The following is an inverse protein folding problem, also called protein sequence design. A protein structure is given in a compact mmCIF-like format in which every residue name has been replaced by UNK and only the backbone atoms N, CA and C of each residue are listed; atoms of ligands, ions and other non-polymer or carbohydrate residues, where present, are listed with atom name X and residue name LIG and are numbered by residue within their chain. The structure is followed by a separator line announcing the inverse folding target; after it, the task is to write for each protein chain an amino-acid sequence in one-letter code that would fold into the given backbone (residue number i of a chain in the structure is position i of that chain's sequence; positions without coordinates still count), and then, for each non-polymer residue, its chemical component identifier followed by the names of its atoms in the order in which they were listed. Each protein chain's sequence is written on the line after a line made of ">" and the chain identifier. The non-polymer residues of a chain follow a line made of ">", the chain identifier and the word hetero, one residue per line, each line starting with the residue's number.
data_IF_262678907547
#
_entry.id   IF_262678907547
#
_cell.length_a   1.000
_cell.length_b   1.000
_cell.length_c   1.000
_cell.angle_alpha   90.00
_cell.angle_beta   90.00
_cell.angle_gamma   90.00
#
_symmetry.space_group_name_H-M   'P 1'
#
loop_
_entity.id
_entity.type
_entity.pdbx_description
1 polymer ?
#
# COMPACT_ATOMS: atom_id res chain seq x y z
N UNK A 1 23.93 5.97 -0.34
CA UNK A 1 24.48 6.47 -0.92
C UNK A 1 24.73 7.72 0.13
N UNK A 2 26.44 8.01 0.43
CA UNK A 2 26.41 9.04 1.37
C UNK A 2 27.99 9.73 0.54
N UNK A 3 27.21 11.27 1.13
CA UNK A 3 28.83 12.28 0.81
C UNK A 3 29.23 12.92 1.86
N UNK A 4 30.49 12.80 2.46
CA UNK A 4 30.85 13.98 3.36
C UNK A 4 31.99 15.33 2.38
N UNK A 5 30.77 16.11 3.66
CA UNK A 5 31.62 18.05 2.67
C UNK A 5 33.05 17.73 3.45
N UNK A 6 34.02 18.97 3.10
CA UNK A 6 35.47 19.21 3.31
C UNK A 6 34.86 19.72 5.08
N UNK A 7 33.86 20.16 5.48
CA UNK A 7 33.81 20.45 7.31
C UNK A 7 33.40 18.97 7.70
N UNK A 8 33.21 17.84 7.21
CA UNK A 8 33.04 16.89 7.82
C UNK A 8 31.27 16.15 8.12
N UNK A 9 30.67 17.20 7.71
CA UNK A 9 29.11 16.89 7.41
C UNK A 9 28.95 15.89 6.73
N UNK A 10 28.07 15.19 6.68
CA UNK A 10 27.71 13.87 6.14
C UNK A 10 26.23 13.82 5.68
N UNK A 11 25.52 13.68 3.92
CA UNK A 11 24.35 14.03 3.95
C UNK A 11 24.22 12.43 3.16
N UNK A 12 22.96 11.75 3.35
CA UNK A 12 22.79 10.38 3.27
C UNK A 12 21.88 10.34 1.86
N UNK A 13 21.75 9.29 1.26
CA UNK A 13 20.31 9.08 0.56
C UNK A 13 20.21 7.77 0.19
N UNK A 14 19.39 7.03 0.10
CA UNK A 14 18.99 5.86 0.09
C UNK A 14 18.26 4.99 -1.28
N UNK A 15 18.49 4.06 -1.71
CA UNK A 15 17.43 3.46 -2.55
C UNK A 15 17.16 2.46 -2.08
N UNK A 16 15.95 1.31 -2.27
CA UNK A 16 15.50 0.43 -2.11
C UNK A 16 15.52 -0.03 -3.54
N UNK A 17 16.35 -1.53 -3.87
CA UNK A 17 15.84 -2.40 -4.98
C UNK A 17 15.03 -3.77 -4.70
N UNK A 18 14.37 -3.31 -5.80
CA UNK A 18 13.35 -4.74 -5.86
C UNK A 18 12.98 -5.42 -6.66
N UNK A 19 13.56 -6.95 -6.43
CA UNK A 19 13.49 -7.78 -7.77
C UNK A 19 12.14 -8.51 -7.47
N UNK A 20 11.89 -8.92 -8.62
CA UNK A 20 9.72 -9.52 -8.73
C UNK A 20 10.19 -10.71 -9.79
N UNK A 21 9.54 -11.71 -8.62
CA UNK A 21 9.68 -13.19 -10.25
C UNK A 21 8.54 -12.29 -11.17
N UNK A 22 9.49 -12.36 -12.34
CA UNK A 22 8.34 -11.91 -13.54
C UNK A 22 7.43 -12.92 -13.55
N UNK A 23 6.99 -14.34 -13.06
CA UNK A 23 6.00 -15.10 -13.36
C UNK A 23 5.12 -14.72 -12.50
N UNK A 24 5.76 -14.14 -11.54
CA UNK A 24 3.73 -13.66 -10.34
C UNK A 24 3.08 -12.55 -11.03
N UNK A 25 1.43 -13.26 -11.11
CA UNK A 25 1.35 -12.10 -11.20
C UNK A 25 0.50 -10.45 -10.64
N UNK A 26 0.64 -10.93 -8.97
CA UNK A 26 0.71 -10.24 -8.17
C UNK A 26 1.47 -9.72 -7.83
N UNK A 27 2.92 -10.13 -7.68
CA UNK A 27 3.92 -9.68 -7.19
C UNK A 27 4.37 -7.87 -7.78
N UNK A 28 4.99 -6.86 -7.66
CA UNK A 28 5.18 -6.15 -8.27
C UNK A 28 5.00 -4.17 -7.40
N UNK A 29 5.63 -3.48 -8.46
CA UNK A 29 5.35 -1.89 -8.21
C UNK A 29 3.88 -1.95 -8.60
N UNK A 30 2.97 -1.73 -7.69
CA UNK A 30 1.69 -0.94 -7.93
C UNK A 30 1.12 0.90 -8.28
N UNK A 31 0.39 1.38 -8.59
CA UNK A 31 0.07 3.01 -8.70
C UNK A 31 -0.99 3.19 -8.10
N UNK A 32 -1.31 3.84 -7.01
CA UNK A 32 -2.54 4.17 -6.67
C UNK A 32 -3.92 4.67 -7.78
N UNK A 33 -4.88 4.67 -7.82
CA UNK A 33 -5.25 5.41 -8.94
C UNK A 33 -5.78 6.75 -8.33
N UNK A 34 -5.89 7.98 -8.74
CA UNK A 34 -5.86 9.24 -8.33
C UNK A 34 -7.47 9.45 -7.78
N UNK A 35 -8.37 8.59 -8.09
CA UNK A 35 -9.97 8.18 -8.44
C UNK A 35 -10.35 7.30 -6.94
N UNK A 36 -8.90 6.73 -6.37
CA UNK A 36 -9.05 6.29 -5.10
C UNK A 36 -9.34 7.34 -4.06
N UNK A 37 -10.36 6.51 -2.74
CA UNK A 37 -10.94 7.63 -2.52
C UNK A 37 -11.24 7.11 -0.20
N UNK A 38 -11.64 8.28 0.25
CA UNK A 38 -11.78 7.87 1.73
C UNK A 38 -13.18 8.37 2.17
N UNK A 39 -13.85 7.84 2.66
CA UNK A 39 -14.99 7.98 2.91
C UNK A 39 -15.49 8.17 5.02
N UNK A 40 -15.46 9.12 5.29
CA UNK A 40 -16.08 9.98 6.46
C UNK A 40 -16.27 10.29 7.00
N UNK A 41 -16.69 11.12 8.17
CA UNK A 41 -17.89 11.55 8.86
C UNK A 41 -18.37 13.09 7.92
N UNK A 42 -16.65 13.40 7.31
CA UNK A 42 -16.72 14.22 6.81
C UNK A 42 -17.02 14.41 5.46
N UNK A 43 -17.69 13.22 4.88
CA UNK A 43 -17.69 12.67 3.18
C UNK A 43 -16.98 12.19 2.58
N UNK A 44 -16.97 11.89 1.25
CA UNK A 44 -15.70 11.61 0.26
C UNK A 44 -14.85 12.33 0.00
N UNK A 45 -13.98 11.77 0.00
CA UNK A 45 -12.49 12.52 -0.09
C UNK A 45 -11.50 11.75 -1.00
N UNK A 46 -11.31 12.17 -2.77
CA UNK A 46 -9.98 11.22 -3.46
C UNK A 46 -8.90 11.87 -3.09
N UNK A 47 -8.01 10.99 -3.83
CA UNK A 47 -6.60 10.52 -3.00
C UNK A 47 -6.01 11.59 -4.09
N UNK A 48 -7.09 12.43 -5.20
CA UNK A 48 -6.34 13.57 -5.76
C UNK A 48 -4.82 12.87 -6.47
N UNK A 49 -3.87 12.17 -6.21
CA UNK A 49 -2.64 11.88 -7.16
C UNK A 49 -2.70 10.11 -7.28
N UNK A 50 -1.56 10.32 -7.91
CA UNK A 50 -0.84 8.77 -8.00
C UNK A 50 0.07 8.32 -6.94
N UNK A 51 0.22 7.32 -6.05
CA UNK A 51 1.20 7.15 -5.06
C UNK A 51 1.61 5.44 -5.34
N UNK A 52 3.21 4.90 -5.42
CA UNK A 52 3.78 3.87 -5.74
C UNK A 52 3.44 3.09 -4.40
N UNK A 53 3.11 2.30 -4.49
CA UNK A 53 3.18 0.88 -3.83
C UNK A 53 3.55 -0.47 -4.13
N UNK A 54 4.24 -1.22 -3.39
CA UNK A 54 4.65 -2.51 -3.58
C UNK A 54 4.01 -3.33 -3.22
N UNK A 55 4.30 -4.60 -3.58
CA UNK A 55 3.63 -6.14 -3.38
C UNK A 55 4.68 -6.99 -3.64
N UNK A 56 4.99 -7.91 -2.30
CA UNK A 56 5.78 -8.70 -2.44
C UNK A 56 5.16 -10.26 -2.27
N UNK A 57 5.93 -11.19 -2.80
CA UNK A 57 5.38 -12.63 -2.69
C UNK A 57 6.27 -12.99 -1.28
N UNK A 58 5.39 -13.58 -0.43
CA UNK A 58 6.28 -14.37 0.63
C UNK A 58 6.91 -15.78 0.96
N UNK A 59 6.81 -16.29 -0.59
CA UNK A 59 6.59 -17.49 -0.81
C UNK A 59 5.84 -18.46 -0.54
N UNK A 60 4.86 -18.10 -0.01
CA UNK A 60 3.81 -19.07 0.82
C UNK A 60 2.22 -18.83 0.61
N UNK A 61 2.12 -18.43 -0.91
CA UNK A 61 0.76 -17.95 -1.51
C UNK A 61 -0.07 -16.84 -0.89
N UNK A 62 1.14 -16.24 -0.16
CA UNK A 62 0.52 -14.31 0.50
C UNK A 62 1.57 -13.51 0.24
N UNK A 63 1.06 -12.37 0.23
CA UNK A 63 1.93 -11.36 -0.11
C UNK A 63 2.22 -10.24 0.50
N UNK A 64 2.83 -9.28 1.05
CA UNK A 64 3.44 -8.51 1.81
C UNK A 64 3.27 -6.99 1.19
N UNK A 65 2.06 -6.44 1.58
CA UNK A 65 1.92 -4.98 0.98
C UNK A 65 2.19 -4.00 1.76
N UNK A 66 2.71 -2.76 0.77
CA UNK A 66 3.58 -1.78 1.53
C UNK A 66 2.64 -0.97 2.48
N UNK A 67 1.44 -0.23 1.61
CA UNK A 67 0.54 0.78 2.60
C UNK A 67 -0.90 0.45 2.03
N UNK A 68 -2.04 -0.93 2.93
CA UNK A 68 -3.37 -0.81 2.49
C UNK A 68 -4.09 0.05 2.52
N UNK A 69 -3.83 1.05 3.23
CA UNK A 69 -4.49 2.47 2.97
C UNK A 69 -4.05 2.93 1.71
N UNK A 70 -3.10 2.58 1.12
CA UNK A 70 -2.76 3.11 -0.61
C UNK A 70 -1.83 4.45 -0.47
N UNK A 71 -0.87 4.74 0.93
CA UNK A 71 -0.06 6.26 1.09
C UNK A 71 -1.14 7.26 1.49
N UNK A 72 -2.15 7.13 1.81
CA UNK A 72 -3.32 8.37 2.19
C UNK A 72 -2.41 9.08 3.42
N UNK A 73 -2.30 8.40 4.38
CA UNK A 73 -1.17 9.33 5.62
C UNK A 73 0.35 9.62 5.25
N UNK A 74 1.13 8.38 4.66
CA UNK A 74 2.48 8.12 4.50
C UNK A 74 2.63 9.51 3.11
N UNK A 75 1.99 9.14 1.89
CA UNK A 75 2.09 10.39 0.86
C UNK A 75 1.18 11.68 0.82
N UNK A 76 -0.05 11.46 0.85
CA UNK A 76 -1.27 12.29 0.33
C UNK A 76 -0.81 13.10 1.77
N UNK A 77 -1.21 12.60 3.23
CA UNK A 77 -0.74 13.82 4.32
C UNK A 77 0.45 13.84 4.73
N UNK A 78 1.67 13.29 3.68
CA UNK A 78 3.10 13.43 4.32
C UNK A 78 3.35 13.77 5.35
N UNK A 79 2.45 12.46 6.47
CA UNK A 79 2.96 12.17 7.66
C UNK A 79 4.10 11.40 7.66
N UNK A 80 4.78 10.54 6.34
CA UNK A 80 5.69 9.80 6.20
C UNK A 80 5.52 8.20 6.75
N UNK A 81 6.16 7.10 6.49
CA UNK A 81 5.96 5.61 6.41
C UNK A 81 5.72 5.26 7.66
N UNK A 82 6.10 5.71 9.07
CA UNK A 82 5.41 5.64 10.43
C UNK A 82 3.72 5.34 9.99
N UNK A 83 3.29 6.14 9.05
CA UNK A 83 1.78 6.16 8.97
C UNK A 83 1.35 5.20 7.96
N UNK A 84 2.17 4.44 7.01
CA UNK A 84 1.57 3.82 6.45
C UNK A 84 0.81 2.35 6.97
N UNK A 85 0.43 2.16 6.67
CA UNK A 85 -0.22 0.18 6.93
C UNK A 85 0.28 -0.90 6.08
N UNK A 86 1.49 -1.53 6.53
CA UNK A 86 1.72 -2.42 5.46
C UNK A 86 1.00 -3.56 6.37
N UNK A 87 0.98 -4.66 6.09
CA UNK A 87 0.16 -5.70 6.00
C UNK A 87 -0.10 -6.80 4.93
N UNK A 88 0.04 -8.24 5.27
CA UNK A 88 0.25 -9.20 4.36
C UNK A 88 -1.40 -9.73 3.64
N UNK A 89 -1.73 -10.11 2.45
CA UNK A 89 -3.04 -10.45 2.09
C UNK A 89 -2.39 -11.75 1.27
N UNK A 90 -3.93 -12.64 1.41
CA UNK A 90 -3.92 -13.47 0.61
C UNK A 90 -4.66 -13.51 -1.04
N UNK A 91 -3.61 -14.02 -1.94
CA UNK A 91 -5.02 -13.65 -3.42
C UNK A 91 -5.41 -15.55 -3.50
N UNK A 92 -6.60 -15.72 -3.53
CA UNK A 92 -7.62 -17.08 -4.25
C UNK A 92 -7.06 -16.98 -5.54
N UNK A 93 -7.39 -18.11 -6.40
CA UNK A 93 -7.39 -18.54 -7.70
C UNK A 93 -8.13 -17.56 -8.56
N UNK A 94 -9.27 -17.29 -7.78
CA UNK A 94 -10.67 -16.65 -8.61
C UNK A 94 -10.26 -15.09 -8.24
N UNK A 95 -9.03 -14.72 -7.72
CA UNK A 95 -8.77 -13.42 -7.82
C UNK A 95 -9.14 -12.57 -6.61
N UNK A 96 -9.75 -13.27 -5.91
CA UNK A 96 -11.08 -12.91 -4.07
C UNK A 96 -9.64 -12.92 -3.54
N UNK A 97 -9.51 -11.34 -2.70
CA UNK A 97 -8.66 -10.85 -1.45
C UNK A 97 -9.16 -10.96 -0.49
N UNK A 98 -7.85 -11.84 1.08
CA UNK A 98 -8.25 -11.51 2.04
C UNK A 98 -6.95 -10.79 2.98
N UNK A 99 -7.53 -10.12 3.59
CA UNK A 99 -6.19 -9.17 4.38
C UNK A 99 -6.00 -10.45 5.91
N UNK A 100 -4.82 -10.91 5.66
CA UNK A 100 -4.11 -11.45 7.01
C UNK A 100 -3.52 -10.94 8.25
N UNK A 101 -2.63 -9.71 7.68
CA UNK A 101 -2.55 -8.95 9.11
C UNK A 101 -2.74 -7.18 8.45
N UNK A 102 -2.56 -6.35 9.11
CA UNK A 102 -2.29 -4.93 9.42
C UNK A 102 -1.40 -4.22 10.41
N UNK A 103 -0.80 -3.32 10.11
CA UNK A 103 -0.63 -2.23 11.08
C UNK A 103 -0.14 -0.90 10.99
N UNK A 104 -0.18 0.07 11.62
CA UNK A 104 0.32 1.53 11.31
C UNK A 104 1.40 1.76 12.97
N UNK A 105 2.79 1.70 12.53
CA UNK A 105 3.52 2.13 13.88
C UNK A 105 3.54 3.14 14.62
N UNK A 106 3.03 4.18 13.68
CA UNK A 106 3.16 5.34 14.33
C UNK A 106 1.95 6.09 15.02
N UNK A 107 0.86 4.76 14.88
CA UNK A 107 -0.53 5.03 15.50
C UNK A 107 -0.36 3.68 16.84
N UNK A 108 0.38 2.33 16.40
CA UNK A 108 0.57 1.10 17.15
C UNK A 108 -1.13 0.54 17.16
N UNK A 109 -1.91 0.89 16.23
CA UNK A 109 -3.12 0.18 16.19
C UNK A 109 -3.25 -0.27 14.30
N UNK A 110 -3.72 -1.07 13.39
CA UNK A 110 -4.59 -1.79 12.65
C UNK A 110 -5.71 -1.36 12.15
N UNK A 111 -5.86 -1.84 10.92
CA UNK A 111 -7.47 -2.16 10.50
C UNK A 111 -8.53 -2.94 11.03
N UNK A 112 -9.86 -2.24 10.91
CA UNK A 112 -10.71 -3.24 11.67
C UNK A 112 -11.40 -4.07 10.69
N UNK A 113 -11.52 -3.83 9.23
CA UNK A 113 -11.36 -4.97 8.71
C UNK A 113 -10.97 -4.80 6.83
N UNK A 114 -11.05 -5.21 6.33
CA UNK A 114 -11.40 -5.59 4.66
C UNK A 114 -12.19 -6.18 3.91
N UNK A 115 -13.14 -5.54 2.91
CA UNK A 115 -13.90 -6.13 1.98
C UNK A 115 -13.81 -6.16 0.78
N UNK A 116 -14.79 -6.45 -0.30
CA UNK A 116 -14.60 -6.50 -1.57
C UNK A 116 -12.78 -6.37 -2.32
N UNK A 117 -11.98 -7.28 -1.56
CA UNK A 117 -10.39 -7.52 -2.19
C UNK A 117 -10.57 -8.07 -3.83
N UNK A 118 -10.26 -8.13 -4.44
CA UNK A 118 -9.87 -8.48 -5.46
C UNK A 118 -9.06 -8.19 -6.68
N UNK A 119 -7.99 -9.22 -6.94
CA UNK A 119 -6.99 -8.80 -8.07
C UNK A 119 -7.60 -9.37 -9.62
N UNK A 120 -7.43 -8.32 -10.16
CA UNK A 120 -7.76 -8.28 -11.88
C UNK A 120 -6.91 -9.25 -12.50
N UNK A 121 -6.46 -10.10 -12.92
CA UNK A 121 -4.86 -10.53 -13.77
C UNK A 121 -5.06 -10.04 -15.40
N UNK A 122 -6.20 -9.37 -15.60
CA UNK A 122 -6.54 -8.94 -17.28
C UNK A 122 -6.20 -7.29 -17.18
N UNK A 123 -6.13 -6.97 -15.91
CA UNK A 123 -5.66 -5.54 -16.09
C UNK A 123 -5.08 -5.45 -14.94
N UNK A 124 -4.09 -6.11 -14.69
CA UNK A 124 -3.26 -6.27 -13.05
C UNK A 124 -3.31 -5.46 -12.32
N UNK A 125 -4.88 -5.38 -11.92
CA UNK A 125 -4.67 -4.51 -10.89
C UNK A 125 -5.77 -4.85 -9.50
N UNK A 126 -5.25 -3.87 -8.23
CA UNK A 126 -5.35 -4.58 -6.95
C UNK A 126 -6.83 -3.69 -6.69
N UNK A 127 -7.95 -4.05 -5.84
CA UNK A 127 -9.09 -3.28 -5.78
C UNK A 127 -9.04 -3.99 -4.15
N UNK A 128 -9.61 -3.33 -3.16
CA UNK A 128 -10.68 -3.37 -2.07
C UNK A 128 -11.04 -2.03 -1.09
N UNK A 129 -12.16 -2.16 0.15
CA UNK A 129 -11.90 -1.69 0.88
C UNK A 129 -11.73 -2.05 2.44
N UNK A 130 -10.74 -0.80 2.87
CA UNK A 130 -10.28 -1.15 4.44
C UNK A 130 -11.03 -0.16 5.00
N UNK A 131 -11.47 -0.72 5.88
CA UNK A 131 -12.27 0.04 7.11
C UNK A 131 -11.29 0.18 8.17
N UNK A 132 -10.97 1.64 8.91
CA UNK A 132 -10.40 2.17 9.89
C UNK A 132 -10.93 2.84 11.18
N UNK A 133 -9.93 2.94 11.94
CA UNK A 133 -10.97 3.69 13.34
C UNK A 133 -11.69 4.30 13.24
N UNK A 134 -12.91 2.95 12.95
CA UNK A 134 -14.38 3.12 13.50
C UNK A 134 -15.07 3.49 13.10
N UNK A 135 -14.54 4.21 11.52
CA UNK A 135 -15.14 5.43 11.20
C UNK A 135 -14.99 5.96 9.64
N UNK A 136 -14.08 5.38 9.01
CA UNK A 136 -12.73 5.44 7.94
C UNK A 136 -13.47 4.26 7.13
N UNK A 137 -13.54 4.62 5.65
CA UNK A 137 -13.40 3.37 4.57
C UNK A 137 -12.84 4.05 3.56
N UNK A 138 -11.41 3.51 3.29
CA UNK A 138 -10.76 3.39 2.55
C UNK A 138 -11.00 2.26 0.90
N UNK A 139 -11.33 2.73 -0.06
CA UNK A 139 -11.37 2.29 -1.08
C UNK A 139 -10.34 2.91 -2.43
N UNK A 140 -9.34 1.60 -2.76
CA UNK A 140 -8.36 1.87 -3.09
C UNK A 140 -8.33 1.13 -4.13
N UNK A 141 -8.06 1.28 -5.51
CA UNK A 141 -7.44 0.70 -6.73
C UNK A 141 -5.85 0.90 -7.00
N UNK A 142 -5.65 0.10 -7.24
CA UNK A 142 -3.53 0.62 -7.74
C UNK A 142 -3.55 -0.70 -8.98
N UNK A 143 -2.99 -0.30 -10.13
CA UNK A 143 -2.85 -0.75 -11.22
C UNK A 143 -0.82 -1.07 -11.62
N UNK A 144 -0.52 -2.38 -11.40
CA UNK A 144 1.09 -2.87 -11.70
C UNK A 144 1.53 -2.03 -12.80
N UNK A 145 2.52 -1.45 -12.92
CA UNK A 145 3.28 -1.31 -14.01
C UNK A 145 4.87 -1.51 -13.88
#
# INVERSE_FOLDING_TARGET
>A
YSIVNADGFVTTASRKVIVTDQNDPVEGVYYVDPASYRVSSAGETPYGASYEMTVFNNGNGTYAVSDLLGGWYDKRANYGIAYSMPGDIKVSEDGSIEMLSSSVAGWGDSADYMKEGKFDSATNTLSWQVGYAGSMDFYVTMTKR
#
